data_IF_086863805728
#
_entry.id   IF_086863805728
#
_cell.length_a   1.000
_cell.length_b   1.000
_cell.length_c   1.000
_cell.angle_alpha   90.00
_cell.angle_beta   90.00
_cell.angle_gamma   90.00
#
_symmetry.space_group_name_H-M   'P 1'
#
loop_
_entity.id
_entity.type
_entity.pdbx_description
1 polymer ?
#
# COMPACT_ATOMS: atom_id res chain seq x y z
N UNK A 1 -5.30 3.49 11.88
CA UNK A 1 -6.41 4.22 10.80
C UNK A 1 -6.08 3.13 9.56
N UNK A 2 -6.47 2.62 8.41
CA UNK A 2 -6.70 1.70 7.66
C UNK A 2 -7.12 2.39 6.26
N UNK A 3 -6.15 2.65 5.59
CA UNK A 3 -6.16 2.76 4.05
C UNK A 3 -6.42 1.85 3.40
N UNK A 4 -6.96 1.55 2.05
CA UNK A 4 -6.88 0.43 0.76
C UNK A 4 -7.29 1.04 -0.53
N UNK A 5 -6.42 0.87 -1.34
CA UNK A 5 -6.58 0.90 -2.62
C UNK A 5 -6.77 -0.45 -3.73
N UNK A 6 -8.30 -0.07 -4.04
CA UNK A 6 -8.16 -1.09 -5.15
C UNK A 6 -8.46 -0.40 -6.59
N UNK A 7 -7.69 -1.26 -7.95
CA UNK A 7 -7.46 -1.19 -8.82
C UNK A 7 -9.41 -1.33 -9.30
N UNK A 8 -9.77 -0.85 -10.70
CA UNK A 8 -11.19 -1.90 -11.15
C UNK A 8 -10.86 -2.41 -12.05
N UNK A 9 -9.82 -2.99 -11.94
CA UNK A 9 -9.33 -4.39 -12.98
C UNK A 9 -8.97 -3.67 -14.30
N UNK A 10 -7.84 -2.83 -14.13
CA UNK A 10 -7.03 -3.08 -15.44
C UNK A 10 -6.43 -3.88 -16.12
N UNK A 11 -6.53 -4.03 -17.52
CA UNK A 11 -6.15 -5.45 -18.05
C UNK A 11 -4.29 -5.51 -17.14
N UNK A 12 -3.81 -6.78 -16.84
CA UNK A 12 -2.51 -7.34 -16.47
C UNK A 12 -1.32 -6.71 -17.53
N UNK A 13 -0.80 -5.66 -17.39
CA UNK A 13 0.30 -5.50 -17.91
C UNK A 13 1.80 -6.56 -17.79
N UNK A 14 2.20 -6.97 -18.16
CA UNK A 14 3.50 -7.82 -18.07
C UNK A 14 4.04 -6.83 -16.87
N UNK A 15 4.13 -7.79 -16.08
CA UNK A 15 4.91 -7.63 -15.10
C UNK A 15 6.57 -7.10 -15.31
N UNK A 16 7.01 -5.92 -15.75
CA UNK A 16 7.96 -5.26 -16.16
C UNK A 16 9.17 -5.84 -14.57
N UNK A 17 10.28 -4.75 -14.82
CA UNK A 17 11.65 -5.31 -13.89
C UNK A 17 10.76 -4.58 -12.43
N UNK A 18 10.33 -4.97 -11.99
CA UNK A 18 9.59 -4.17 -10.36
C UNK A 18 9.92 -3.51 -10.26
N UNK A 19 9.45 -2.46 -9.83
CA UNK A 19 9.69 -0.87 -9.12
C UNK A 19 9.77 -0.86 -7.62
N UNK A 20 10.55 0.11 -7.01
CA UNK A 20 10.88 0.31 -5.78
C UNK A 20 9.85 1.01 -4.58
N UNK A 21 9.26 1.60 -5.35
CA UNK A 21 8.05 1.86 -4.95
C UNK A 21 7.46 1.68 -3.95
N UNK A 22 6.69 0.07 -3.91
CA UNK A 22 5.89 -0.17 -2.66
C UNK A 22 6.66 -0.75 -1.14
N UNK A 23 8.34 -1.27 -1.98
CA UNK A 23 9.68 -1.42 -1.04
C UNK A 23 9.41 -0.21 0.30
N UNK A 24 9.92 0.94 -0.85
CA UNK A 24 9.70 2.24 -0.43
C UNK A 24 8.81 2.43 0.77
N UNK A 25 7.46 2.55 0.25
CA UNK A 25 6.08 2.54 1.19
C UNK A 25 6.12 1.78 2.04
N UNK A 26 6.18 0.38 2.25
CA UNK A 26 6.47 -0.79 3.52
C UNK A 26 7.32 -0.12 4.42
N UNK A 27 8.46 0.55 4.05
CA UNK A 27 9.41 0.67 5.14
C UNK A 27 9.17 2.27 5.85
N UNK A 28 8.50 2.98 5.13
CA UNK A 28 7.67 4.32 5.88
C UNK A 28 6.42 3.91 6.31
N UNK A 29 5.57 2.82 5.67
CA UNK A 29 4.79 2.27 7.02
C UNK A 29 5.02 1.56 8.85
N UNK A 30 6.15 0.63 8.17
CA UNK A 30 7.19 0.33 9.31
C UNK A 30 7.56 1.06 10.06
N UNK A 31 8.53 2.17 9.40
CA UNK A 31 9.03 3.37 10.75
C UNK A 31 7.91 4.06 11.51
N UNK A 32 6.61 4.26 10.37
CA UNK A 32 5.31 4.90 11.77
C UNK A 32 4.57 3.66 12.41
N UNK A 33 5.05 2.81 12.60
CA UNK A 33 4.69 1.85 13.26
C UNK A 33 3.72 0.73 12.83
N UNK A 34 2.94 0.74 11.61
CA UNK A 34 2.65 0.53 10.73
C UNK A 34 2.99 -1.02 9.95
N UNK A 35 1.50 -1.27 9.16
CA UNK A 35 2.05 -2.58 8.06
C UNK A 35 1.63 -1.85 6.38
N UNK A 36 2.09 -2.78 5.77
CA UNK A 36 1.34 -2.30 4.50
C UNK A 36 1.56 -3.95 3.74
N UNK A 37 0.58 -4.31 2.96
CA UNK A 37 0.43 -5.51 2.13
C UNK A 37 -0.60 -5.17 0.81
N UNK A 38 0.28 -5.90 -0.25
CA UNK A 38 -0.20 -5.64 -1.42
C UNK A 38 -0.68 -7.25 -1.95
N UNK A 39 -1.57 -7.36 -2.61
CA UNK A 39 -1.78 -8.46 -3.01
C UNK A 39 -2.47 -7.84 -4.82
N UNK A 40 -2.45 -9.19 -5.59
CA UNK A 40 -2.66 -8.84 -6.61
C UNK A 40 -3.55 -10.18 -7.59
N UNK A 41 -4.96 -10.01 -8.06
CA UNK A 41 -5.79 -11.37 -8.61
C UNK A 41 -6.25 -10.90 -9.76
N UNK A 42 -5.64 -11.24 -10.76
CA UNK A 42 -5.43 -11.33 -11.79
C UNK A 42 -5.10 -9.65 -12.31
N UNK A 43 -6.18 -8.86 -13.10
CA UNK A 43 -6.57 -7.60 -13.23
C UNK A 43 -6.45 -6.75 -11.78
N UNK A 44 -6.98 -7.67 -10.86
CA UNK A 44 -7.35 -6.64 -9.56
C UNK A 44 -6.31 -6.54 -8.39
N UNK A 45 -5.91 -5.08 -8.26
CA UNK A 45 -4.52 -4.90 -7.37
C UNK A 45 -5.44 -3.74 -6.08
N UNK A 46 -5.03 -5.02 -5.43
CA UNK A 46 -5.65 -4.31 -3.73
C UNK A 46 -4.43 -3.64 -3.33
N UNK A 47 -4.08 -2.79 -2.50
CA UNK A 47 -2.71 -2.23 -1.32
C UNK A 47 -3.85 -1.93 -0.40
N UNK A 48 -3.44 -2.35 0.92
CA UNK A 48 -3.92 -2.29 2.05
C UNK A 48 -2.64 -1.86 3.40
N UNK A 49 -2.47 -0.21 3.89
CA UNK A 49 -1.85 0.38 4.65
C UNK A 49 -2.63 0.06 5.78
N UNK A 50 -2.07 -0.07 6.89
CA UNK A 50 -2.82 0.16 8.07
C UNK A 50 -1.49 0.76 8.91
N UNK A 51 -1.82 2.00 9.27
CA UNK A 51 -0.33 2.66 10.26
C UNK A 51 -1.45 3.25 11.74
N UNK A 52 -0.71 3.30 12.99
CA UNK A 52 -1.85 3.42 14.15
C UNK A 52 -1.91 4.86 14.28
N UNK A 53 -3.28 5.53 14.52
CA UNK A 53 -3.41 6.80 14.03
C UNK A 53 -2.83 7.64 15.45
N UNK A 54 -2.20 8.54 15.46
CA UNK A 54 -1.34 8.95 16.16
C UNK A 54 -2.60 10.29 16.04
N UNK A 55 -2.96 10.95 17.08
CA UNK A 55 -3.81 11.87 17.42
C UNK A 55 -2.99 13.03 16.81
N UNK A 56 -3.23 13.93 15.92
CA UNK A 56 -2.67 14.93 16.25
C UNK A 56 -2.98 16.08 16.84
N UNK A 57 -2.48 16.16 18.09
CA UNK A 57 -2.17 17.31 19.18
C UNK A 57 -2.77 18.68 18.28
N UNK A 58 -3.83 19.02 18.36
CA UNK A 58 -4.15 20.09 18.12
C UNK A 58 -3.40 21.46 18.33
N UNK A 59 -2.86 21.75 18.39
CA UNK A 59 -1.50 23.01 18.75
C UNK A 59 -2.03 24.17 17.78
#
# INVERSE_FOLDING_TARGET
MRLVIVNDGAPTADAGTGGTGLAALAERAEAAGGSLTAAQAGGEFTLTLTVPRTEKETA
#
